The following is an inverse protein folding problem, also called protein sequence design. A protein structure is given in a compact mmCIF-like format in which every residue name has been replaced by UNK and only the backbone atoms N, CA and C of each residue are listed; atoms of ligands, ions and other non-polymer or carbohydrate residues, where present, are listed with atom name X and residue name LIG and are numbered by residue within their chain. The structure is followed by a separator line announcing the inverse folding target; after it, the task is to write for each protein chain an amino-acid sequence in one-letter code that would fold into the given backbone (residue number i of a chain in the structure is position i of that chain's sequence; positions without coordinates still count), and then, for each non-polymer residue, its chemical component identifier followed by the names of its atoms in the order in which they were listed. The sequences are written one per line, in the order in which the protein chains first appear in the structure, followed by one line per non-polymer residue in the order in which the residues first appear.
data_IF_199210663285
#
_entry.id   IF_199210663285
#
_cell.length_a   1.000
_cell.length_b   1.000
_cell.length_c   1.000
_cell.angle_alpha   90.00
_cell.angle_beta   90.00
_cell.angle_gamma   90.00
#
_symmetry.space_group_name_H-M   'P 1'
#
loop_
_entity.id
_entity.type
_entity.pdbx_description
1 polymer ?
#
# COMPACT_ATOMS: atom_id res chain seq x y z
N UNK A 1 3.27 -0.14 32.43
CA UNK A 1 1.95 -0.30 31.62
C UNK A 1 2.82 -0.73 30.40
N UNK A 2 2.36 -2.00 29.95
CA UNK A 2 2.25 -2.58 28.43
C UNK A 2 2.32 -1.83 27.45
N UNK A 3 3.65 -1.79 26.41
CA UNK A 3 3.75 -1.03 25.33
C UNK A 3 3.75 -2.33 24.12
N UNK A 4 2.43 -2.06 23.17
CA UNK A 4 2.43 -3.48 22.01
C UNK A 4 3.49 -3.07 20.50
N UNK A 5 4.01 -3.77 20.30
CA UNK A 5 4.50 -3.67 18.93
C UNK A 5 3.69 -4.47 17.80
N UNK A 6 3.55 -3.65 16.31
CA UNK A 6 2.72 -4.37 15.58
C UNK A 6 3.03 -4.02 14.11
N UNK A 7 3.48 -4.88 13.55
CA UNK A 7 3.90 -4.94 11.92
C UNK A 7 2.92 -4.26 11.28
N UNK A 8 3.13 -3.01 10.53
CA UNK A 8 2.36 -2.85 9.56
C UNK A 8 2.46 -3.14 7.82
N UNK A 9 2.41 -4.18 7.11
CA UNK A 9 3.23 -4.34 6.05
C UNK A 9 2.48 -3.44 4.99
N UNK A 10 3.33 -2.91 3.93
CA UNK A 10 3.50 -2.18 2.58
C UNK A 10 2.26 -3.26 1.54
N UNK A 11 1.70 -2.56 0.86
CA UNK A 11 1.46 -3.32 -0.19
C UNK A 11 1.87 -3.46 -1.50
N UNK A 12 1.44 -3.84 -2.77
CA UNK A 12 1.90 -3.49 -3.85
C UNK A 12 0.75 -3.86 -4.76
N UNK A 13 0.58 -2.81 -5.34
CA UNK A 13 -0.33 -3.70 -7.15
C UNK A 13 0.56 -3.96 -7.74
N UNK A 14 0.23 -5.43 -7.52
CA UNK A 14 0.54 -6.25 -8.98
C UNK A 14 0.11 -6.07 -10.29
N UNK A 15 -0.83 -5.38 -10.83
CA UNK A 15 -1.87 -5.05 -11.77
C UNK A 15 -2.97 -3.85 -10.99
N UNK A 16 -2.97 -2.66 -11.76
CA UNK A 16 -3.94 -1.92 -11.67
C UNK A 16 -4.45 -1.16 -12.89
N UNK A 17 -6.25 -1.84 -13.12
CA UNK A 17 -7.02 -1.35 -14.30
C UNK A 17 -8.08 0.15 -13.88
N UNK A 18 -8.02 1.27 -14.45
CA UNK A 18 -8.62 2.08 -14.43
C UNK A 18 -10.13 1.98 -15.53
N UNK A 19 -11.12 1.57 -14.69
CA UNK A 19 -12.45 0.82 -15.81
C UNK A 19 -13.34 1.72 -15.95
N UNK A 20 -13.08 2.78 -15.22
CA UNK A 20 -14.20 3.75 -15.24
C UNK A 20 -14.44 4.95 -14.20
N UNK A 21 -15.10 5.80 -14.52
CA UNK A 21 -15.24 7.13 -13.55
C UNK A 21 -16.80 6.78 -12.58
N UNK A 22 -16.62 7.41 -11.39
CA UNK A 22 -17.46 7.48 -10.16
C UNK A 22 -17.76 8.91 -10.14
N UNK A 23 -18.50 9.20 -9.15
CA UNK A 23 -18.60 10.61 -9.19
C UNK A 23 -17.61 11.18 -8.57
N UNK A 24 -17.40 11.04 -6.83
CA UNK A 24 -15.81 11.32 -6.84
C UNK A 24 -15.16 10.50 -6.67
N UNK A 25 -14.69 9.38 -7.33
CA UNK A 25 -13.27 8.14 -7.38
C UNK A 25 -13.56 7.54 -8.92
N UNK A 26 -12.40 7.05 -9.31
CA UNK A 26 -12.00 5.89 -10.42
C UNK A 26 -12.92 4.95 -10.17
N UNK A 27 -13.34 3.98 -10.79
CA UNK A 27 -13.28 2.73 -10.77
C UNK A 27 -12.53 2.16 -11.13
N UNK A 28 -11.95 1.13 -10.35
CA UNK A 28 -10.76 0.52 -10.32
C UNK A 28 -10.93 -0.97 -10.41
N UNK A 29 -9.87 -2.19 -10.94
CA UNK A 29 -9.36 -3.17 -10.47
C UNK A 29 -8.09 -3.32 -9.80
N UNK A 30 -7.56 -4.29 -9.48
CA UNK A 30 -6.55 -4.64 -8.91
C UNK A 30 -6.05 -5.97 -8.51
N UNK A 31 -4.82 -6.55 -8.83
CA UNK A 31 -4.39 -6.82 -8.20
C UNK A 31 -2.86 -6.75 -7.02
N UNK A 32 -3.30 -7.28 -5.69
CA UNK A 32 -2.72 -6.47 -4.18
C UNK A 32 -2.12 -7.76 -3.91
N UNK A 33 -0.98 -7.76 -3.51
CA UNK A 33 0.20 -8.28 -2.40
C UNK A 33 0.55 -7.52 -1.50
N UNK A 34 1.09 -8.16 -0.51
CA UNK A 34 1.64 -7.74 1.15
C UNK A 34 3.07 -7.89 1.08
N UNK A 35 4.18 -7.52 1.34
CA UNK A 35 5.59 -7.46 1.42
C UNK A 35 6.08 -7.70 2.49
N UNK A 36 6.98 -8.04 2.63
CA UNK A 36 7.98 -8.05 3.97
C UNK A 36 8.20 -6.61 4.84
N UNK A 37 8.11 -5.92 3.95
CA UNK A 37 8.70 -4.52 4.06
C UNK A 37 7.40 -3.52 4.83
N UNK A 38 7.62 -3.07 5.84
CA UNK A 38 6.92 -2.48 7.18
C UNK A 38 7.09 -1.45 7.67
N UNK A 39 6.37 -0.60 8.57
CA UNK A 39 6.24 0.33 9.37
C UNK A 39 6.12 -0.91 10.76
N UNK A 40 6.63 0.25 11.80
CA UNK A 40 6.78 -0.71 13.32
C UNK A 40 5.55 0.60 13.99
N UNK A 41 4.59 0.07 14.57
CA UNK A 41 3.41 0.65 15.05
C UNK A 41 3.58 0.38 16.96
N UNK A 42 4.22 1.07 17.81
CA UNK A 42 4.13 0.96 19.17
C UNK A 42 2.79 1.67 19.93
N UNK A 43 1.99 1.07 20.29
CA UNK A 43 0.67 1.11 21.37
C UNK A 43 1.19 0.88 23.08
N UNK A 44 0.66 2.31 23.01
CA UNK A 44 0.15 1.78 25.05
C UNK A 44 -1.14 3.07 25.48
N UNK A 45 -1.68 2.67 26.00
CA UNK A 45 -2.54 2.98 26.84
C UNK A 45 -2.39 3.84 27.84
N UNK A 46 -3.03 5.63 28.00
CA UNK A 46 -2.15 6.41 28.69
C UNK A 46 -3.78 6.92 29.68
N UNK A 47 -3.69 7.53 30.42
CA UNK A 47 -4.57 8.31 31.10
C UNK A 47 -4.24 9.78 30.79
N UNK A 48 -5.26 10.30 29.66
CA UNK A 48 -4.66 11.50 28.91
C UNK A 48 -6.25 11.82 28.59
N UNK A 49 -7.18 13.22 28.69
CA UNK A 49 -8.19 12.93 27.52
C UNK A 49 -7.74 13.29 26.27
N UNK A 50 -6.67 13.17 25.68
CA UNK A 50 -6.13 12.95 24.31
C UNK A 50 -5.70 11.77 23.76
N UNK A 51 -5.75 11.39 22.62
CA UNK A 51 -4.84 10.58 21.90
C UNK A 51 -3.15 11.50 21.83
N UNK A 52 -2.09 10.41 21.77
CA UNK A 52 -1.03 11.19 21.44
C UNK A 52 -0.40 10.58 20.59
N UNK A 53 0.09 11.00 19.33
CA UNK A 53 0.41 10.17 17.92
C UNK A 53 2.01 10.83 17.09
N UNK A 54 2.77 10.45 17.35
CA UNK A 54 4.38 10.70 17.09
C UNK A 54 4.87 9.93 15.88
N UNK A 55 5.62 10.48 15.45
CA UNK A 55 6.03 9.43 13.89
C UNK A 55 7.51 9.63 14.07
N UNK A 56 8.39 9.07 13.72
CA UNK A 56 9.80 8.41 13.86
C UNK A 56 10.12 7.64 12.62
N UNK A 57 11.82 7.91 12.67
CA UNK A 57 11.83 6.68 11.21
C UNK A 57 12.35 7.92 10.18
N UNK A 58 13.33 6.91 9.15
CA UNK A 58 13.47 7.67 7.67
C UNK A 58 12.34 8.15 7.30
N UNK A 59 10.87 8.28 7.38
CA UNK A 59 10.23 8.59 6.60
C UNK A 59 8.76 8.89 7.42
N UNK A 60 9.76 9.79 8.45
CA UNK A 60 8.43 10.58 9.38
C UNK A 60 8.30 12.35 9.20
N UNK A 61 8.71 12.58 8.77
CA UNK A 61 9.02 14.27 8.53
C UNK A 61 7.88 14.40 7.60
N UNK A 62 7.04 15.55 7.56
CA UNK A 62 6.04 16.02 6.75
C UNK A 62 4.83 15.23 6.45
N UNK A 63 4.82 14.96 7.77
CA UNK A 63 3.81 13.67 8.19
C UNK A 63 2.28 14.91 8.83
N UNK A 64 1.42 15.24 8.17
CA UNK A 64 0.04 16.02 8.59
C UNK A 64 -0.46 15.90 9.70
N UNK A 65 -0.60 16.27 10.41
CA UNK A 65 -1.50 16.59 11.64
C UNK A 65 -2.83 15.65 11.33
N UNK A 66 -3.43 15.84 10.32
CA UNK A 66 -4.99 15.14 9.82
C UNK A 66 -4.43 14.30 8.81
N UNK A 67 -3.98 12.77 9.60
CA UNK A 67 -3.50 11.49 9.00
C UNK A 67 -4.63 10.35 8.95
N UNK A 68 -4.23 9.33 8.39
CA UNK A 68 -5.01 8.03 8.62
C UNK A 68 -5.31 7.47 10.21
N UNK A 69 -4.15 7.97 11.34
CA UNK A 69 -3.90 7.02 12.32
C UNK A 69 -5.11 8.54 13.07
N UNK A 70 -4.86 9.42 12.94
CA UNK A 70 -5.67 10.70 13.42
C UNK A 70 -7.33 10.37 13.03
N UNK A 71 -7.43 10.74 11.88
CA UNK A 71 -9.07 10.08 11.57
C UNK A 71 -9.58 8.89 11.98
N UNK A 72 -8.49 7.81 11.57
CA UNK A 72 -9.25 6.67 12.54
C UNK A 72 -9.63 6.50 14.61
N UNK A 73 -9.08 7.10 15.22
CA UNK A 73 -8.83 7.45 16.13
C UNK A 73 -9.74 8.24 16.62
N UNK A 74 -10.27 9.85 15.62
CA UNK A 74 -11.22 10.57 15.99
C UNK A 74 -12.52 10.05 15.93
N UNK A 75 -12.61 8.61 14.47
CA UNK A 75 -14.09 8.03 13.95
C UNK A 75 -14.15 7.46 15.54
N UNK A 76 -13.77 6.51 15.37
CA UNK A 76 -13.17 5.60 17.14
C UNK A 76 -14.14 6.22 18.64
N UNK A 77 -13.43 7.52 18.86
CA UNK A 77 -13.78 8.28 19.98
C UNK A 77 -15.46 8.73 19.98
N UNK A 78 -15.71 9.06 18.50
CA UNK A 78 -16.79 10.30 17.98
C UNK A 78 -17.97 8.93 18.08
N UNK A 79 -17.78 7.76 17.85
CA UNK A 79 -18.50 6.44 17.58
C UNK A 79 -18.68 5.85 19.38
N UNK A 80 -17.76 6.41 20.47
CA UNK A 80 -17.45 5.86 21.25
C UNK A 80 -17.30 4.80 21.53
N UNK A 81 -16.30 4.10 20.33
CA UNK A 81 -16.27 2.47 20.29
C UNK A 81 -14.72 2.41 21.34
N UNK A 82 -13.97 3.24 21.54
CA UNK A 82 -12.85 2.85 22.61
C UNK A 82 -13.51 3.04 24.07
N UNK A 83 -14.50 2.82 25.16
CA UNK A 83 -14.99 3.11 26.27
C UNK A 83 -13.88 4.21 26.67
N UNK A 84 -13.76 5.42 26.52
CA UNK A 84 -12.84 6.83 26.41
C UNK A 84 -11.76 6.43 27.11
N UNK A 85 -11.08 5.06 26.22
CA UNK A 85 -9.56 4.89 26.40
C UNK A 85 -8.65 5.38 25.34
N UNK A 86 -7.90 6.31 26.32
CA UNK A 86 -6.99 6.58 25.06
C UNK A 86 -5.54 6.16 25.26
N UNK A 87 -4.61 6.73 23.85
CA UNK A 87 -3.70 6.07 23.43
C UNK A 87 -2.87 6.70 22.81
N UNK A 88 -1.03 6.15 23.64
CA UNK A 88 0.26 6.53 22.70
C UNK A 88 0.52 5.77 21.68
N UNK A 89 0.49 6.62 20.24
CA UNK A 89 0.99 6.03 19.11
C UNK A 89 2.03 6.49 19.02
N UNK A 90 3.56 5.78 18.30
CA UNK A 90 4.47 6.35 18.00
C UNK A 90 4.31 4.78 16.65
N UNK A 91 4.59 5.92 15.67
CA UNK A 91 4.65 4.73 14.03
C UNK A 91 6.27 5.11 13.92
N UNK A 92 7.31 4.40 13.68
CA UNK A 92 8.02 4.29 13.26
C UNK A 92 8.44 3.82 11.44
N UNK A 93 8.38 4.40 10.48
CA UNK A 93 8.50 4.83 9.19
C UNK A 93 9.31 3.99 8.76
N UNK A 94 9.29 3.13 8.24
CA UNK A 94 9.80 2.94 6.89
C UNK A 94 9.41 2.29 5.84
N UNK A 95 8.43 2.78 5.44
CA UNK A 95 7.45 2.69 3.94
C UNK A 95 7.64 4.22 3.65
N UNK A 96 7.97 4.53 2.67
CA UNK A 96 8.21 5.78 2.03
C UNK A 96 6.88 6.61 2.02
N UNK A 97 7.01 7.95 1.78
CA UNK A 97 5.30 8.71 1.57
C UNK A 97 5.51 8.55 -0.13
N UNK A 98 4.31 8.59 -0.78
CA UNK A 98 4.32 9.12 -2.29
C UNK A 98 4.46 8.02 -2.53
N UNK A 99 4.53 6.64 -2.75
CA UNK A 99 5.42 5.63 -2.92
C UNK A 99 4.66 4.93 -3.58
N UNK A 100 3.30 4.79 -3.90
CA UNK A 100 2.36 4.00 -4.09
C UNK A 100 1.94 2.58 -3.22
N UNK A 101 2.71 2.35 -2.12
CA UNK A 101 2.72 1.31 -0.96
C UNK A 101 1.58 1.22 -0.16
N UNK A 102 0.81 1.94 0.25
CA UNK A 102 -0.43 2.28 0.89
C UNK A 102 0.38 2.37 2.10
N UNK A 103 1.39 2.87 2.66
CA UNK A 103 1.85 2.79 4.32
C UNK A 103 1.17 3.10 5.24
N UNK A 104 0.55 4.26 4.96
CA UNK A 104 -1.03 5.43 5.89
C UNK A 104 -2.08 4.61 6.34
N UNK A 105 -2.72 3.71 5.01
CA UNK A 105 -3.61 3.02 4.98
C UNK A 105 -3.65 1.84 5.60
N UNK A 106 -2.13 1.20 5.44
CA UNK A 106 -1.80 -0.35 6.43
C UNK A 106 -1.90 0.18 7.40
N UNK A 107 -1.06 1.21 8.06
CA UNK A 107 -1.23 1.76 9.32
C UNK A 107 -2.22 1.43 9.67
N UNK A 108 -3.80 2.06 9.53
CA UNK A 108 -4.73 2.40 10.08
C UNK A 108 -5.50 0.74 10.50
N UNK A 109 -5.48 0.01 8.98
CA UNK A 109 -5.58 -1.25 9.13
C UNK A 109 -5.20 -2.11 10.12
N UNK A 110 -4.29 -1.96 10.22
CA UNK A 110 -2.58 -2.77 11.12
C UNK A 110 -3.40 -2.19 12.84
N UNK A 111 -3.45 -1.08 12.86
CA UNK A 111 -4.09 -0.77 13.90
C UNK A 111 -5.67 -1.09 14.79
N UNK A 112 -6.37 -0.75 13.67
CA UNK A 112 -8.01 -1.69 14.19
C UNK A 112 -7.64 -3.17 13.48
N UNK A 113 -7.02 -4.20 13.68
CA UNK A 113 -7.08 -5.47 13.72
C UNK A 113 -6.40 -5.71 15.26
N UNK A 114 -5.47 -5.17 15.03
CA UNK A 114 -4.81 -4.57 16.72
C UNK A 114 -5.70 -4.81 17.84
N UNK A 115 -6.51 -3.62 17.90
CA UNK A 115 -7.70 -3.24 18.70
C UNK A 115 -8.80 -4.56 18.39
N UNK A 116 -9.21 -5.16 17.59
CA UNK A 116 -9.92 -6.16 17.21
C UNK A 116 -9.49 -7.36 18.37
N UNK A 117 -8.38 -7.33 17.90
CA UNK A 117 -7.64 -8.88 18.15
C UNK A 117 -7.34 -9.13 20.00
N UNK A 118 -7.41 -7.69 20.69
CA UNK A 118 -7.34 -7.18 21.63
C UNK A 118 -8.45 -6.84 22.73
N UNK A 119 -9.69 -7.07 21.93
CA UNK A 119 -10.92 -7.09 22.16
C UNK A 119 -11.27 -5.39 23.03
N UNK A 120 -10.52 -4.49 22.38
CA UNK A 120 -10.52 -3.68 22.65
C UNK A 120 -11.45 -2.78 22.25
N UNK A 121 -11.50 -2.49 20.56
CA UNK A 121 -12.57 -2.76 19.59
C UNK A 121 -13.51 -3.68 19.17
N UNK A 122 -14.65 -3.44 19.88
CA UNK A 122 -16.14 -4.80 19.68
C UNK A 122 -16.38 -3.59 18.54
N UNK A 123 -16.33 -4.56 17.25
CA UNK A 123 -17.26 -4.09 15.81
C UNK A 123 -18.33 -4.94 15.09
N UNK A 124 -19.13 -5.11 14.24
CA UNK A 124 -19.85 -5.99 13.69
C UNK A 124 -19.13 -5.78 12.21
N UNK A 125 -18.65 -7.03 11.32
CA UNK A 125 -18.08 -6.62 10.00
C UNK A 125 -18.54 -5.53 9.19
N UNK A 126 -19.81 -5.25 9.17
CA UNK A 126 -20.51 -4.08 8.28
C UNK A 126 -20.06 -2.92 8.28
N UNK A 127 -20.09 -2.48 9.93
CA UNK A 127 -19.88 -1.17 10.39
C UNK A 127 -18.15 -0.97 10.28
N UNK A 128 -17.45 -2.32 10.50
CA UNK A 128 -15.90 -2.58 9.79
C UNK A 128 -15.00 -1.50 8.62
N UNK A 129 -16.54 -2.18 7.81
CA UNK A 129 -15.78 -1.90 6.42
C UNK A 129 -16.16 -0.77 6.00
N UNK A 130 -17.38 0.29 6.36
CA UNK A 130 -17.83 1.46 6.88
C UNK A 130 -16.96 2.33 7.41
N UNK A 131 -16.50 1.85 8.41
CA UNK A 131 -15.55 3.06 8.98
C UNK A 131 -14.34 2.72 8.20
N UNK A 132 -13.54 1.84 7.72
CA UNK A 132 -12.47 1.59 7.30
C UNK A 132 -12.32 2.57 5.87
N UNK A 133 -14.15 2.52 5.25
CA UNK A 133 -14.01 3.65 3.81
C UNK A 133 -13.87 4.85 3.83
N UNK A 134 -14.05 5.40 5.09
CA UNK A 134 -14.52 6.37 5.40
C UNK A 134 -13.30 7.36 5.68
N UNK A 135 -11.95 6.29 6.43
CA UNK A 135 -10.73 6.18 6.55
C UNK A 135 -9.46 6.37 5.09
N UNK A 136 -9.86 5.62 4.56
CA UNK A 136 -9.43 5.91 3.16
C UNK A 136 -9.77 4.54 2.35
N UNK A 137 -9.99 4.06 0.96
CA UNK A 137 -10.27 2.81 -0.15
C UNK A 137 -8.96 1.68 0.50
N UNK A 138 -7.68 2.12 0.77
CA UNK A 138 -6.83 1.44 0.48
C UNK A 138 -6.70 0.57 2.27
N UNK A 139 -8.14 1.23 3.06
CA UNK A 139 -7.73 0.88 4.45
C UNK A 139 -8.90 -0.57 4.79
N UNK A 140 -9.58 -1.08 4.08
CA UNK A 140 -10.45 -2.01 3.89
C UNK A 140 -9.74 -3.13 2.78
N UNK A 141 -9.02 -2.65 2.17
CA UNK A 141 -7.84 -3.94 1.75
C UNK A 141 -7.15 -4.35 2.83
N UNK A 142 -6.39 -4.13 3.39
CA UNK A 142 -5.29 -3.99 4.66
C UNK A 142 -6.22 -4.67 5.80
N UNK A 143 -6.98 -4.75 6.05
CA UNK A 143 -8.06 -5.16 7.27
C UNK A 143 -7.75 -6.95 7.00
N UNK A 144 -7.19 -7.36 5.51
CA UNK A 144 -6.95 -8.84 5.92
C UNK A 144 -6.01 -9.05 4.83
N UNK A 145 -4.23 -9.38 5.53
CA UNK A 145 -3.55 -9.21 4.92
C UNK A 145 -2.97 -10.21 3.60
N UNK A 146 -3.46 -10.80 2.69
CA UNK A 146 -3.39 -11.44 1.57
C UNK A 146 -3.28 -11.22 0.97
N UNK A 147 -3.12 -12.07 -0.39
CA UNK A 147 -3.63 -11.72 -1.91
C UNK A 147 -4.81 -11.75 -2.20
N UNK A 148 -5.01 -10.47 -2.80
CA UNK A 148 -6.14 -9.90 -2.74
C UNK A 148 -6.69 -9.32 -4.66
N UNK A 149 -7.85 -9.79 -4.85
CA UNK A 149 -8.00 -8.96 -6.11
C UNK A 149 -9.25 -8.62 -5.83
N UNK A 150 -9.29 -7.41 -5.81
CA UNK A 150 -10.09 -6.41 -6.26
C UNK A 150 -10.68 -6.18 -7.89
N UNK A 151 -12.66 -6.45 -8.09
CA UNK A 151 -13.03 -7.08 -9.11
C UNK A 151 -13.86 -5.21 -9.52
N UNK A 152 -14.11 -5.33 -10.60
CA UNK A 152 -14.52 -4.11 -11.28
C UNK A 152 -15.89 -3.99 -10.57
N UNK A 153 -16.56 -4.64 -10.11
CA UNK A 153 -17.68 -4.37 -9.04
C UNK A 153 -17.48 -3.86 -7.82
N UNK A 154 -16.46 -3.82 -7.43
CA UNK A 154 -15.77 -3.19 -6.12
C UNK A 154 -15.93 -4.76 -4.97
N UNK A 155 -16.12 -5.90 -5.45
CA UNK A 155 -16.02 -7.08 -4.15
C UNK A 155 -14.48 -7.11 -4.59
N UNK A 156 -13.99 -7.76 -3.37
CA UNK A 156 -12.73 -8.21 -3.10
C UNK A 156 -12.99 -9.84 -2.86
N UNK A 157 -12.03 -10.36 -3.46
CA UNK A 157 -11.64 -11.73 -3.44
C UNK A 157 -10.38 -12.18 -2.55
N UNK A 158 -10.55 -12.83 -1.38
CA UNK A 158 -8.97 -12.73 -0.65
C UNK A 158 -8.30 -14.52 -1.69
N UNK A 159 -7.20 -14.28 -1.34
CA UNK A 159 -6.57 -15.75 -1.82
C UNK A 159 -5.27 -16.19 -1.33
N UNK A 160 -5.04 -17.17 -0.81
CA UNK A 160 -4.05 -17.84 -0.39
C UNK A 160 -2.81 -17.60 -1.39
N UNK A 161 -1.53 -17.04 -0.55
CA UNK A 161 -0.04 -16.95 -1.35
C UNK A 161 0.11 -18.47 -1.38
N UNK A 162 0.29 -18.97 -2.67
CA UNK A 162 1.18 -20.34 -2.59
C UNK A 162 2.95 -20.30 -3.35
N UNK A 163 2.75 -19.31 -3.80
CA UNK A 163 4.21 -18.61 -4.68
C UNK A 163 5.05 -17.24 -4.11
N UNK A 164 6.05 -17.41 -3.96
CA UNK A 164 6.34 -15.81 -3.33
C UNK A 164 7.61 -15.72 -4.64
N UNK A 165 7.44 -14.33 -4.68
CA UNK A 165 8.49 -13.43 -5.98
C UNK A 165 9.13 -12.73 -4.96
N UNK A 166 10.47 -12.72 -5.02
CA UNK A 166 11.07 -11.28 -4.36
C UNK A 166 10.96 -10.15 -4.85
N UNK A 167 11.19 -9.02 -4.55
CA UNK A 167 10.94 -7.33 -5.06
C UNK A 167 11.95 -7.05 -5.09
N UNK A 168 13.09 -6.19 -5.97
CA UNK A 168 13.68 -5.07 -5.55
C UNK A 168 12.47 -4.14 -6.04
N UNK A 169 12.44 -2.84 -4.97
CA UNK A 169 11.50 -1.76 -5.17
C UNK A 169 12.54 -0.61 -5.05
N UNK A 170 12.02 0.43 -6.11
CA UNK A 170 13.00 1.72 -6.25
C UNK A 170 12.20 2.69 -6.30
N UNK A 171 12.59 4.15 -5.55
CA UNK A 171 11.84 5.13 -5.44
C UNK A 171 12.87 6.21 -5.63
N UNK A 172 12.42 7.18 -5.95
CA UNK A 172 13.23 8.15 -6.26
C UNK A 172 12.72 8.91 -5.02
N UNK A 173 13.53 10.33 -5.03
CA UNK A 173 13.10 11.06 -3.50
C UNK A 173 11.59 11.97 -4.03
N UNK A 174 11.15 12.17 -5.14
CA UNK A 174 9.71 12.55 -5.22
C UNK A 174 8.91 11.23 -5.03
N UNK A 175 7.35 12.24 -4.83
CA UNK A 175 6.39 11.36 -4.88
C UNK A 175 5.53 11.58 -5.92
N UNK A 176 4.42 10.74 -6.28
CA UNK A 176 3.83 11.01 -7.72
C UNK A 176 2.29 11.61 -6.57
N UNK A 177 1.57 12.64 -6.98
CA UNK A 177 0.44 12.53 -6.49
C UNK A 177 -0.79 11.93 -7.34
N UNK A 178 -1.30 11.23 -6.19
CA UNK A 178 -2.45 10.22 -6.87
C UNK A 178 -3.42 10.91 -7.64
N UNK A 179 -3.61 12.53 -6.68
CA UNK A 179 -4.67 13.40 -7.31
C UNK A 179 -4.80 13.56 -8.93
N UNK A 180 -3.49 14.26 -9.13
CA UNK A 180 -3.30 14.43 -10.56
C UNK A 180 -2.84 13.52 -11.41
N UNK A 181 -1.90 12.11 -11.13
CA UNK A 181 -2.32 11.29 -11.79
C UNK A 181 -3.74 10.45 -12.72
N UNK A 182 -5.08 10.47 -11.59
CA UNK A 182 -5.56 10.02 -12.04
C UNK A 182 -6.54 11.27 -12.63
N UNK A 183 -6.47 12.20 -12.20
CA UNK A 183 -6.63 13.37 -13.14
C UNK A 183 -6.68 13.34 -14.64
N UNK A 184 -5.90 13.01 -14.92
CA UNK A 184 -5.15 12.65 -16.41
C UNK A 184 -5.34 11.53 -16.99
N UNK A 185 -6.01 10.79 -16.88
CA UNK A 185 -6.78 9.27 -17.10
C UNK A 185 -8.04 9.96 -18.09
N UNK A 186 -7.79 9.79 -19.43
CA UNK A 186 -8.98 9.93 -20.30
C UNK A 186 -9.37 9.19 -21.07
N UNK A 187 -8.76 7.76 -21.20
CA UNK A 187 -9.36 6.49 -21.55
C UNK A 187 -9.42 5.38 -19.84
N UNK A 188 -10.55 4.45 -20.40
CA UNK A 188 -10.80 3.41 -19.51
C UNK A 188 -10.34 1.68 -20.18
N UNK A 189 -9.63 1.26 -19.53
CA UNK A 189 -9.44 -0.90 -19.79
C UNK A 189 -10.75 -1.06 -19.75
N UNK A 190 -10.97 -1.86 -20.53
CA UNK A 190 -11.73 -3.54 -20.11
C UNK A 190 -11.45 -4.32 -18.99
N UNK A 191 -12.42 -4.57 -18.51
CA UNK A 191 -12.31 -5.36 -16.73
C UNK A 191 -11.88 -6.24 -17.35
N UNK A 192 -11.00 -7.09 -16.66
CA UNK A 192 -10.31 -7.99 -16.73
C UNK A 192 -10.59 -8.93 -15.50
N UNK A 193 -10.82 -8.61 -14.17
CA UNK A 193 -11.31 -9.24 -13.01
C UNK A 193 -12.60 -9.25 -12.96
N UNK A 194 -13.39 -9.65 -13.81
CA UNK A 194 -14.78 -10.15 -13.63
C UNK A 194 -14.75 -11.50 -12.99
N UNK A 195 -14.30 -12.38 -12.85
CA UNK A 195 -13.99 -13.74 -12.77
C UNK A 195 -13.14 -14.01 -11.87
N UNK A 196 -12.82 -13.47 -10.67
CA UNK A 196 -11.52 -13.58 -9.48
C UNK A 196 -11.14 -14.69 -9.52
N UNK A 197 -10.13 -15.01 -10.02
CA UNK A 197 -9.16 -16.47 -10.22
C UNK A 197 -8.05 -16.66 -9.09
N UNK A 198 -7.18 -17.34 -8.17
CA UNK A 198 -6.12 -17.75 -7.68
C UNK A 198 -4.89 -17.61 -8.58
N UNK A 199 -4.71 -18.33 -9.84
CA UNK A 199 -4.32 -18.54 -11.00
C UNK A 199 -3.92 -16.99 -11.63
N UNK A 200 -4.55 -16.00 -11.31
CA UNK A 200 -4.07 -14.62 -11.66
C UNK A 200 -2.91 -13.83 -11.13
N UNK A 201 -2.44 -14.99 -9.88
CA UNK A 201 -1.14 -14.57 -9.42
C UNK A 201 -0.41 -15.01 -9.87
N UNK A 202 -0.14 -16.10 -10.27
CA UNK A 202 0.95 -16.47 -11.01
C UNK A 202 2.16 -15.81 -12.27
N UNK A 203 2.91 -16.05 -11.90
CA UNK A 203 4.28 -15.49 -12.71
C UNK A 203 3.77 -14.79 -14.26
N UNK A 204 3.12 -15.54 -15.01
CA UNK A 204 2.94 -15.63 -16.40
C UNK A 204 1.93 -14.94 -16.71
N UNK A 205 0.80 -15.23 -15.86
CA UNK A 205 -0.51 -14.14 -16.03
C UNK A 205 -0.05 -12.99 -15.45
N UNK A 206 0.89 -12.52 -14.22
CA UNK A 206 1.06 -11.23 -14.10
C UNK A 206 1.86 -10.51 -14.80
N UNK A 207 2.74 -11.33 -15.68
CA UNK A 207 3.59 -10.40 -16.86
C UNK A 207 2.96 -9.79 -17.99
N UNK A 208 1.98 -10.54 -18.31
CA UNK A 208 0.75 -10.00 -18.93
C UNK A 208 -0.22 -8.67 -18.74
N UNK A 209 -0.40 -8.43 -17.58
CA UNK A 209 -0.82 -7.24 -16.90
C UNK A 209 -0.40 -6.29 -16.88
N UNK A 210 -0.96 -4.72 -16.62
CA UNK A 210 -0.59 -3.55 -16.35
C UNK A 210 -0.84 -3.15 -15.33
N UNK A 211 -0.75 -1.71 -15.22
CA UNK A 211 -0.82 -0.33 -14.51
C UNK A 211 -0.98 0.60 -15.35
N UNK A 212 -2.47 0.98 -15.16
CA UNK A 212 -2.80 1.95 -16.47
C UNK A 212 -2.24 3.56 -15.87
N UNK A 213 -2.17 3.60 -14.70
CA UNK A 213 -1.43 4.77 -14.05
C UNK A 213 -0.17 5.23 -14.44
N UNK A 214 0.64 3.69 -14.81
CA UNK A 214 2.20 4.06 -15.15
C UNK A 214 2.58 4.39 -16.05
N UNK A 215 1.84 4.43 -17.44
CA UNK A 215 1.77 5.48 -18.67
C UNK A 215 2.19 6.90 -18.45
N UNK A 216 1.45 7.44 -17.28
CA UNK A 216 0.97 8.69 -17.39
C UNK A 216 2.05 9.43 -16.18
N UNK A 217 2.61 8.50 -15.08
CA UNK A 217 3.13 8.50 -14.01
C UNK A 217 4.67 8.88 -15.11
N UNK A 218 5.09 8.09 -15.78
CA UNK A 218 5.82 7.85 -16.42
C UNK A 218 6.26 9.42 -17.50
N UNK A 219 5.36 10.19 -18.31
CA UNK A 219 4.95 11.07 -18.90
C UNK A 219 5.06 12.11 -18.29
N UNK A 220 4.42 12.54 -17.02
CA UNK A 220 4.45 13.76 -16.04
C UNK A 220 5.97 13.59 -15.26
N UNK A 221 6.65 12.91 -14.87
CA UNK A 221 7.98 12.41 -14.43
C UNK A 221 8.82 11.82 -15.02
N UNK A 222 9.81 12.56 -16.15
CA UNK A 222 10.46 11.93 -16.89
C UNK A 222 11.96 11.07 -15.84
N UNK A 223 12.11 11.27 -15.02
CA UNK A 223 13.29 10.52 -13.47
C UNK A 223 12.78 9.58 -13.96
N UNK A 224 10.94 9.35 -13.69
CA UNK A 224 10.57 8.20 -13.07
C UNK A 224 11.10 7.21 -14.29
N UNK A 225 10.85 7.71 -15.64
CA UNK A 225 11.07 6.92 -16.45
C UNK A 225 12.40 6.02 -16.93
N UNK A 226 13.47 7.13 -16.09
CA UNK A 226 15.17 6.53 -16.42
C UNK A 226 15.20 5.16 -15.31
N UNK A 227 14.35 5.46 -14.00
CA UNK A 227 14.69 4.09 -13.08
C UNK A 227 13.50 3.23 -13.59
N UNK A 228 12.84 2.89 -14.37
CA UNK A 228 12.18 2.09 -15.24
C UNK A 228 13.17 1.71 -16.13
N UNK A 229 13.55 2.32 -17.02
CA UNK A 229 14.07 1.79 -18.06
C UNK A 229 15.20 0.93 -17.66
N UNK A 230 15.74 1.71 -16.34
CA UNK A 230 16.94 0.63 -16.43
C UNK A 230 16.60 -0.73 -15.21
N UNK A 231 15.20 -0.46 -14.39
CA UNK A 231 15.09 -1.71 -13.84
C UNK A 231 14.40 -2.78 -14.73
N UNK A 232 14.01 -2.65 -16.11
CA UNK A 232 13.41 -3.26 -17.43
C UNK A 232 14.99 -4.53 -17.87
N UNK A 233 16.25 -3.29 -17.86
CA UNK A 233 17.32 -4.40 -18.21
C UNK A 233 18.10 -5.05 -16.99
N UNK A 234 17.55 -5.01 -16.23
CA UNK A 234 18.02 -5.98 -14.88
C UNK A 234 18.43 -7.34 -15.22
N UNK A 235 19.12 -8.68 -15.05
CA UNK A 235 18.95 -9.70 -15.95
C UNK A 235 18.02 -10.41 -14.95
N UNK A 236 17.38 -11.31 -15.19
CA UNK A 236 16.72 -12.34 -14.75
C UNK A 236 15.30 -11.69 -13.79
N UNK A 237 14.83 -10.57 -14.42
CA UNK A 237 13.66 -9.93 -13.86
C UNK A 237 12.43 -10.82 -14.47
N UNK A 238 11.47 -11.18 -13.86
CA UNK A 238 9.92 -11.66 -14.53
C UNK A 238 9.64 -10.94 -15.45
N UNK A 239 9.52 -9.78 -14.92
CA UNK A 239 8.65 -8.03 -15.32
C UNK A 239 8.78 -6.70 -14.49
N UNK A 240 8.52 -5.70 -14.78
CA UNK A 240 8.97 -4.32 -14.30
C UNK A 240 7.82 -4.12 -14.12
N UNK A 241 7.19 -2.77 -12.97
CA UNK A 241 5.72 -2.01 -12.74
C UNK A 241 6.23 -1.48 -11.81
N UNK A 242 5.04 -0.07 -11.84
CA UNK A 242 4.57 0.94 -11.45
C UNK A 242 3.85 0.55 -9.99
N UNK A 243 4.12 0.39 -8.96
CA UNK A 243 3.03 -0.10 -8.05
C UNK A 243 1.94 1.08 -7.78
N UNK A 244 0.54 1.25 -7.57
CA UNK A 244 -0.60 2.42 -7.47
C UNK A 244 -0.43 3.38 -8.49
N UNK A 245 -0.02 4.41 -7.80
CA UNK A 245 -0.20 6.08 -8.34
C UNK A 245 1.08 6.28 -8.31
N UNK A 246 1.90 5.45 -8.13
CA UNK A 246 3.60 5.56 -7.76
C UNK A 246 4.01 6.29 -6.72
N UNK A 247 5.33 6.67 -6.95
CA UNK A 247 6.36 6.95 -7.21
C UNK A 247 7.25 5.75 -7.16
N UNK A 248 6.96 4.73 -6.58
CA UNK A 248 7.66 3.33 -6.57
C UNK A 248 7.49 2.45 -8.18
N UNK A 249 8.76 1.97 -8.72
CA UNK A 249 8.59 0.80 -9.67
C UNK A 249 9.22 0.04 -8.92
N UNK A 250 8.90 -1.55 -9.37
CA UNK A 250 8.82 -2.93 -8.45
C UNK A 250 9.72 -3.69 -9.33
N UNK A 251 10.40 -4.51 -9.65
CA UNK A 251 11.34 -4.99 -10.42
C UNK A 251 11.19 -6.80 -9.65
N UNK A 252 10.47 -7.86 -10.06
CA UNK A 252 9.91 -8.74 -10.03
C UNK A 252 11.30 -10.23 -10.01
N UNK A 253 11.27 -10.74 -9.27
CA UNK A 253 12.54 -12.41 -9.39
C UNK A 253 11.79 -13.57 -8.85
N UNK A 254 12.08 -14.68 -9.44
CA UNK A 254 12.00 -15.96 -8.89
C UNK A 254 12.90 -15.94 -7.61
N UNK A 255 13.82 -15.76 -7.79
CA UNK A 255 15.11 -16.18 -6.54
C UNK A 255 15.51 -14.64 -5.77
N UNK A 256 15.87 -14.87 -4.37
CA UNK A 256 16.52 -13.99 -4.08
C UNK A 256 17.56 -13.80 -4.45
N UNK A 257 18.27 -14.50 -4.41
CA UNK A 257 19.83 -14.22 -4.91
C UNK A 257 19.27 -13.89 -6.71
N UNK A 258 18.73 -13.61 -7.75
CA UNK A 258 18.37 -13.14 -8.27
C UNK A 258 18.52 -11.10 -8.61
N UNK A 259 17.18 -10.94 -7.27
CA UNK A 259 17.13 -10.19 -6.62
C UNK A 259 17.97 -9.32 -6.24
N UNK A 260 18.62 -9.84 -4.96
CA UNK A 260 19.81 -9.11 -4.51
C UNK A 260 21.56 -8.98 -5.42
N UNK A 261 21.30 -9.81 -6.70
CA UNK A 261 22.17 -9.04 -7.56
C UNK A 261 21.83 -7.53 -8.08
N UNK A 262 20.68 -7.31 -8.84
CA UNK A 262 19.42 -6.62 -9.33
C UNK A 262 20.16 -5.31 -8.61
N UNK A 263 19.62 -5.45 -6.98
CA UNK A 263 19.54 -4.88 -5.76
C UNK A 263 20.95 -4.14 -6.45
N UNK A 264 22.33 -4.85 -6.29
CA UNK A 264 23.69 -3.93 -6.23
C UNK A 264 23.65 -3.41 -7.43
N UNK A 265 23.45 -3.47 -8.52
CA UNK A 265 23.56 -3.58 -9.92
C UNK A 265 22.95 -1.71 -9.61
N UNK A 266 22.05 -1.85 -9.22
CA UNK A 266 20.50 -0.94 -9.06
C UNK A 266 21.42 0.47 -8.31
N UNK A 267 22.06 -0.02 -7.16
CA UNK A 267 22.58 0.45 -6.35
C UNK A 267 23.95 1.41 -6.54
N UNK A 268 24.73 1.05 -7.68
CA UNK A 268 25.62 1.56 -8.61
C UNK A 268 25.27 2.23 -9.44
N UNK A 269 24.12 2.14 -10.30
CA UNK A 269 23.74 3.33 -10.82
C UNK A 269 23.17 4.51 -10.15
N UNK A 270 22.27 4.41 -9.09
CA UNK A 270 21.40 4.92 -8.29
C UNK A 270 21.41 5.07 -6.48
N UNK A 271 22.71 5.43 -6.25
CA UNK A 271 23.39 5.58 -4.98
C UNK A 271 22.37 6.37 -4.24
N UNK A 272 21.81 7.47 -4.95
CA UNK A 272 21.00 8.35 -3.68
C UNK A 272 19.65 7.81 -3.81
N UNK A 273 19.34 7.22 -4.19
CA UNK A 273 17.70 6.86 -4.46
C UNK A 273 18.16 5.85 -3.12
N UNK A 274 16.56 5.83 -2.88
CA UNK A 274 15.52 4.86 -1.98
C UNK A 274 15.48 3.30 -2.66
N UNK A 275 16.17 2.84 -2.16
CA UNK A 275 15.69 1.12 -2.48
C UNK A 275 15.57 -0.07 -1.69
N UNK A 276 15.04 -0.92 -1.67
CA UNK A 276 15.48 -1.82 -0.77
C UNK A 276 14.83 -3.41 -1.83
#
# INVERSE_FOLDING_TARGET
MTSFKIKSHAKLNLALNVIGRAVKLHKIESLISFISLHDLIYLKKIKSNNHKIFFTGKFSKNISKINTISTLLNLLDAEKLLNNQKFEIKIRKNIPHGAGMGGGSMNAASLINFLISKKILKIKNKKLNDLAAKIGSDVVLGLKQSNTILSSNGKIKRCVNKKTLYVLIAKPYFGCSTKLIYSKVVSFSKSQFKRPQQKMFQPQYLKALNNDLEKIALRKYPKLNKIRSFMVTLPKNIFVRMTGSGSSIVAYFHSQKDCSNAYGQFKRKFNSHWCI
#
